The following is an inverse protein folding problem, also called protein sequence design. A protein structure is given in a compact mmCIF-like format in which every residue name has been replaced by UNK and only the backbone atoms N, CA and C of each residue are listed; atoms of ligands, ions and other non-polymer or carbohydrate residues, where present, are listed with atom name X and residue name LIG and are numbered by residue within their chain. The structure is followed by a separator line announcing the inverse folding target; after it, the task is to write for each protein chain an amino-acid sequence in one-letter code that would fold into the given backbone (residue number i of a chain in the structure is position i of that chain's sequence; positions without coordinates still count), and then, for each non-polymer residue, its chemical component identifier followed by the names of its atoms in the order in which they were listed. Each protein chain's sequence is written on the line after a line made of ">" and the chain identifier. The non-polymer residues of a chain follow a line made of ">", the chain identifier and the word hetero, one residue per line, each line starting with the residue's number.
data_IF_923033682159
#
_entry.id   IF_923033682159
#
_cell.length_a   1.000
_cell.length_b   1.000
_cell.length_c   1.000
_cell.angle_alpha   90.00
_cell.angle_beta   90.00
_cell.angle_gamma   90.00
#
_symmetry.space_group_name_H-M   'P 1'
#
loop_
_entity.id
_entity.type
_entity.pdbx_description
1 polymer ?
#
# COMPACT_ATOMS: atom_id res chain seq x y z
N UNK A 1 -15.61 9.55 10.35
CA UNK A 1 -14.84 8.90 10.70
C UNK A 1 -13.07 9.92 10.30
N UNK A 2 -12.86 10.16 11.02
CA UNK A 2 -11.26 10.83 11.41
C UNK A 2 -10.11 9.76 11.36
N UNK A 3 -9.05 9.51 10.73
CA UNK A 3 -7.59 9.62 10.72
C UNK A 3 -7.01 10.04 12.08
N UNK A 4 -6.17 9.64 12.64
CA UNK A 4 -5.32 9.83 13.96
C UNK A 4 -4.47 9.33 14.44
N UNK A 5 -3.35 9.58 14.46
CA UNK A 5 -1.98 8.76 15.31
C UNK A 5 -2.40 8.40 17.06
N UNK A 6 -2.27 7.61 17.35
CA UNK A 6 -2.67 7.25 18.69
C UNK A 6 -1.91 8.35 19.88
N UNK A 7 -1.16 8.96 19.11
CA UNK A 7 -0.27 9.91 20.26
C UNK A 7 -1.24 11.14 20.42
N UNK A 8 -2.33 11.49 19.88
CA UNK A 8 -3.11 12.61 19.92
C UNK A 8 -4.18 12.46 20.29
N UNK A 9 -4.84 10.69 20.50
CA UNK A 9 -5.99 10.17 21.17
C UNK A 9 -6.43 10.04 22.43
N UNK A 10 -7.37 10.91 22.93
CA UNK A 10 -7.42 11.26 24.18
C UNK A 10 -8.57 10.16 24.92
N UNK A 11 -8.50 10.13 26.05
CA UNK A 11 -9.35 8.90 26.73
C UNK A 11 -11.01 9.32 26.68
N UNK A 12 -12.04 9.01 26.70
CA UNK A 12 -13.29 8.94 26.16
C UNK A 12 -13.29 9.09 24.63
N UNK A 13 -12.16 9.17 23.42
CA UNK A 13 -12.28 9.19 22.12
C UNK A 13 -12.85 8.06 21.51
N UNK A 14 -14.15 7.76 20.81
CA UNK A 14 -14.53 7.01 20.24
C UNK A 14 -13.98 6.90 19.12
N UNK A 15 -13.80 4.37 19.12
CA UNK A 15 -13.41 4.33 17.84
C UNK A 15 -14.00 4.23 16.89
N UNK A 16 -13.40 4.82 15.60
CA UNK A 16 -14.25 4.45 14.42
C UNK A 16 -14.22 3.30 13.39
N UNK A 17 -13.63 2.61 13.70
CA UNK A 17 -13.09 1.62 13.14
C UNK A 17 -12.80 -0.13 13.77
N UNK A 18 -13.35 -1.01 13.78
CA UNK A 18 -12.73 -2.39 14.06
C UNK A 18 -11.10 -2.33 14.69
N UNK A 19 -10.68 -2.63 15.36
CA UNK A 19 -9.44 -3.02 15.61
C UNK A 19 -9.66 -5.26 15.30
N UNK A 20 -8.25 -5.35 14.51
CA UNK A 20 -8.62 -7.10 14.57
C UNK A 20 -7.13 -7.85 15.22
N UNK A 21 -7.24 -8.70 15.64
CA UNK A 21 -5.74 -9.49 15.95
C UNK A 21 -5.29 -10.49 14.27
N UNK A 22 -4.59 -10.90 14.26
CA UNK A 22 -3.84 -11.44 13.36
C UNK A 22 -4.53 -12.06 12.71
N UNK A 23 -5.61 -12.69 13.48
CA UNK A 23 -6.34 -13.87 12.59
C UNK A 23 -7.54 -13.08 12.08
N UNK A 24 -7.95 -12.05 12.47
CA UNK A 24 -8.74 -11.37 11.64
C UNK A 24 -10.01 -11.22 12.59
N UNK A 25 -9.68 -11.61 14.03
CA UNK A 25 -11.01 -11.31 14.83
C UNK A 25 -11.01 -10.48 15.84
N UNK A 26 -12.24 -9.73 16.33
CA UNK A 26 -12.54 -8.26 16.42
C UNK A 26 -11.76 -8.19 18.02
N UNK A 27 -10.73 -7.25 17.72
CA UNK A 27 -10.09 -7.15 19.43
C UNK A 27 -10.87 -6.00 19.98
N UNK A 28 -11.31 -5.33 19.83
CA UNK A 28 -12.26 -3.93 19.88
C UNK A 28 -12.85 -3.31 18.99
N UNK A 29 -14.91 -3.37 18.93
CA UNK A 29 -15.42 -2.94 18.11
C UNK A 29 -15.40 -1.45 17.99
N UNK A 30 -15.85 -0.83 17.28
CA UNK A 30 -16.10 0.50 16.42
C UNK A 30 -17.58 0.87 17.64
N UNK A 31 -17.13 1.80 17.81
CA UNK A 31 -18.18 2.29 18.74
C UNK A 31 -17.53 2.48 20.04
N UNK A 32 -16.15 2.20 20.65
CA UNK A 32 -15.97 1.91 21.80
C UNK A 32 -15.22 3.19 22.13
N UNK A 33 -15.88 3.57 23.27
CA UNK A 33 -15.01 4.57 24.07
C UNK A 33 -13.75 4.06 24.39
N UNK A 34 -12.29 4.71 24.35
CA UNK A 34 -11.32 4.25 24.80
C UNK A 34 -10.56 4.81 25.69
N UNK A 35 -10.43 3.95 26.81
CA UNK A 35 -9.76 4.10 28.34
C UNK A 35 -8.20 4.19 28.09
N UNK A 36 -7.44 4.48 29.11
CA UNK A 36 -6.21 4.77 28.17
C UNK A 36 -5.43 3.79 28.71
N UNK A 37 -6.20 2.17 28.70
CA UNK A 37 -5.73 1.20 28.47
C UNK A 37 -5.85 0.20 27.62
N UNK A 38 -6.43 1.00 26.85
CA UNK A 38 -7.22 0.79 26.07
C UNK A 38 -6.01 1.30 24.86
N UNK A 39 -5.96 2.61 24.98
CA UNK A 39 -4.39 3.22 24.00
C UNK A 39 -3.61 2.81 24.07
N UNK A 40 -2.67 2.35 25.34
CA UNK A 40 -1.71 1.60 25.66
C UNK A 40 -1.98 0.36 25.13
N UNK A 41 -2.37 -0.97 25.10
CA UNK A 41 -2.73 -1.87 24.81
C UNK A 41 -2.74 -1.30 22.86
N UNK A 42 -3.46 -0.44 22.21
CA UNK A 42 -2.79 -0.76 20.68
C UNK A 42 -1.53 -0.23 20.63
N UNK A 43 -1.00 0.89 21.23
CA UNK A 43 0.25 0.93 21.11
C UNK A 43 0.91 -0.23 21.18
N UNK A 44 0.87 -1.05 21.81
CA UNK A 44 1.90 -2.92 22.29
C UNK A 44 1.71 -3.35 21.61
N UNK A 45 0.44 -3.57 20.34
CA UNK A 45 -0.01 -4.42 19.59
C UNK A 45 0.90 -3.56 18.30
N UNK A 46 2.08 -2.69 18.20
CA UNK A 46 2.31 -2.00 16.91
C UNK A 46 1.37 -0.93 16.47
N UNK A 47 0.24 -0.90 17.11
CA UNK A 47 -0.70 0.14 16.31
C UNK A 47 -0.94 1.52 16.52
N UNK A 48 -0.44 2.43 15.60
CA UNK A 48 0.61 4.22 16.13
C UNK A 48 -0.61 5.08 15.32
N UNK A 49 -1.80 4.37 14.57
CA UNK A 49 -2.85 5.30 14.39
C UNK A 49 -3.79 4.27 14.32
N UNK A 50 -5.14 4.87 14.46
CA UNK A 50 -6.82 5.07 14.13
C UNK A 50 -7.55 5.45 13.60
N UNK A 51 -8.71 4.96 13.30
CA UNK A 51 -9.92 6.15 13.04
C UNK A 51 -10.87 6.33 14.23
N UNK A 52 -11.28 7.52 14.14
CA UNK A 52 -12.24 7.66 15.51
C UNK A 52 -13.43 8.61 14.65
N UNK A 53 -14.15 8.35 15.77
CA UNK A 53 -15.48 9.25 15.41
C UNK A 53 -15.67 10.50 16.01
N UNK A 54 -15.89 11.81 15.82
CA UNK A 54 -15.46 13.01 16.25
C UNK A 54 -17.10 14.16 15.46
N UNK A 55 -17.04 15.12 15.92
CA UNK A 55 -18.07 16.00 15.10
C UNK A 55 -17.62 16.51 13.44
N UNK A 56 -16.12 16.33 13.43
CA UNK A 56 -15.49 16.84 12.37
C UNK A 56 -15.97 15.91 11.16
N UNK A 57 -16.29 14.29 11.43
CA UNK A 57 -16.89 13.85 10.42
C UNK A 57 -17.77 12.84 10.14
N UNK A 58 -18.78 12.78 9.56
CA UNK A 58 -20.22 11.25 9.37
C UNK A 58 -19.36 10.52 8.64
N UNK A 59 -18.38 10.57 7.79
CA UNK A 59 -18.29 9.33 6.67
C UNK A 59 -17.77 8.20 7.32
N UNK A 60 -18.56 7.26 6.89
CA UNK A 60 -18.24 5.85 7.05
C UNK A 60 -17.09 5.53 5.91
N UNK A 61 -16.04 4.74 6.31
CA UNK A 61 -14.81 4.34 5.84
C UNK A 61 -14.68 3.20 5.75
N UNK A 62 -15.26 2.40 4.13
CA UNK A 62 -15.36 0.86 3.89
C UNK A 62 -13.79 0.63 3.64
N UNK A 63 -13.45 -0.79 4.19
CA UNK A 63 -12.76 -1.04 3.80
C UNK A 63 -12.34 -1.53 2.94
N UNK A 64 -10.94 -1.69 2.07
CA UNK A 64 -10.98 -2.38 0.50
C UNK A 64 -10.95 -3.72 -0.33
N UNK A 65 -10.58 -4.57 0.95
CA UNK A 65 -10.68 -5.77 1.00
C UNK A 65 -11.20 -6.00 2.49
N UNK A 66 -12.12 -7.10 2.84
CA UNK A 66 -12.64 -7.36 4.11
C UNK A 66 -11.81 -8.13 4.98
N UNK A 67 -11.24 -7.84 6.28
CA UNK A 67 -10.49 -8.48 7.06
C UNK A 67 -9.99 -10.01 6.70
N UNK A 68 -11.35 -10.90 6.77
CA UNK A 68 -11.03 -11.93 6.13
C UNK A 68 -10.18 -12.39 4.97
N UNK A 69 -10.54 -11.67 3.71
CA UNK A 69 -9.75 -11.99 2.46
C UNK A 69 -8.08 -11.64 3.08
N UNK A 70 -8.18 -10.70 3.89
CA UNK A 70 -6.65 -9.82 4.30
C UNK A 70 -6.07 -10.94 5.17
N UNK A 71 -6.61 -11.79 5.78
CA UNK A 71 -6.16 -12.51 6.88
C UNK A 71 -5.55 -14.24 5.80
N UNK A 72 -6.69 -14.60 5.07
CA UNK A 72 -6.17 -15.43 4.30
C UNK A 72 -4.68 -15.33 3.35
N UNK A 73 -5.35 -13.78 2.45
CA UNK A 73 -4.11 -13.82 1.86
C UNK A 73 -2.76 -13.74 2.83
N UNK A 74 -2.59 -12.77 3.68
CA UNK A 74 -1.54 -13.19 4.55
C UNK A 74 -1.10 -13.79 4.79
N UNK A 75 -1.74 -15.01 5.04
CA UNK A 75 -1.53 -16.59 5.84
C UNK A 75 -0.96 -17.49 4.28
N UNK A 76 -1.69 -17.64 3.03
CA UNK A 76 -1.49 -18.15 2.16
C UNK A 76 0.20 -16.88 1.51
N UNK A 77 0.46 -16.00 1.30
CA UNK A 77 1.74 -15.54 1.45
C UNK A 77 2.78 -15.72 2.00
N UNK A 78 2.43 -15.84 3.29
CA UNK A 78 3.52 -16.75 4.22
C UNK A 78 4.10 -18.02 4.16
N UNK A 79 3.01 -18.88 4.20
CA UNK A 79 3.42 -20.26 3.65
C UNK A 79 3.76 -20.36 2.30
N UNK A 80 3.81 -19.40 1.14
CA UNK A 80 4.26 -20.12 -0.02
C UNK A 80 5.85 -19.29 -0.12
N UNK A 81 5.47 -18.16 0.67
CA UNK A 81 7.23 -17.81 0.49
C UNK A 81 8.36 -18.12 1.75
N UNK A 82 7.57 -19.19 2.44
CA UNK A 82 8.39 -20.18 3.33
C UNK A 82 8.50 -21.30 2.82
N UNK A 83 7.74 -22.00 1.83
CA UNK A 83 7.91 -23.05 0.80
C UNK A 83 8.59 -22.66 -0.05
N UNK A 84 8.75 -21.61 -0.84
CA UNK A 84 9.92 -21.03 -2.01
C UNK A 84 11.23 -21.28 -0.93
N UNK A 85 11.27 -20.51 0.10
CA UNK A 85 12.64 -20.54 0.51
C UNK A 85 13.21 -22.20 0.77
N UNK A 86 12.58 -22.99 1.53
CA UNK A 86 12.94 -24.38 1.34
C UNK A 86 12.96 -25.14 0.40
N UNK A 87 12.62 -24.84 -1.07
CA UNK A 87 12.07 -25.61 -1.86
C UNK A 87 13.27 -25.32 -3.03
N UNK A 88 14.06 -23.80 -2.73
CA UNK A 88 15.13 -23.23 -3.88
C UNK A 88 16.14 -23.79 -3.52
N UNK A 89 16.75 -24.39 -5.41
CA UNK A 89 17.65 -24.93 -5.84
C UNK A 89 18.76 -24.31 -6.77
N UNK A 90 19.88 -23.94 -6.38
CA UNK A 90 20.64 -22.71 -7.50
C UNK A 90 20.81 -23.79 -8.56
N UNK A 91 21.16 -25.09 -8.78
CA UNK A 91 21.52 -25.63 -9.63
C UNK A 91 20.23 -26.34 -10.92
N UNK A 92 19.16 -25.38 -10.64
CA UNK A 92 17.70 -25.89 -11.47
C UNK A 92 17.11 -27.62 -10.66
N UNK A 93 18.08 -28.07 -10.67
CA UNK A 93 17.83 -29.28 -10.17
C UNK A 93 16.13 -29.76 -9.18
N UNK A 94 15.41 -29.03 -9.51
CA UNK A 94 13.69 -29.48 -8.92
C UNK A 94 13.64 -30.76 -9.06
N UNK A 95 13.21 -31.23 -7.98
CA UNK A 95 12.72 -32.95 -7.59
C UNK A 95 11.12 -32.66 -8.09
N UNK A 96 10.55 -33.64 -8.35
CA UNK A 96 9.36 -33.67 -8.76
C UNK A 96 8.57 -33.46 -7.55
N UNK A 97 8.76 -33.43 -6.42
CA UNK A 97 8.09 -33.65 -4.99
C UNK A 97 7.91 -31.46 -4.96
N UNK A 98 9.27 -30.78 -5.45
CA UNK A 98 8.92 -29.76 -5.52
C UNK A 98 8.40 -28.57 -5.93
N UNK A 99 8.16 -29.41 -7.59
CA UNK A 99 7.49 -28.58 -8.55
C UNK A 99 6.19 -28.91 -8.41
N UNK A 100 5.58 -29.95 -7.85
CA UNK A 100 4.55 -30.29 -7.24
C UNK A 100 3.77 -29.42 -6.04
N UNK A 101 4.33 -29.15 -5.02
CA UNK A 101 4.72 -28.03 -3.84
C UNK A 101 4.52 -26.25 -4.50
N UNK A 102 5.07 -26.28 -5.16
CA UNK A 102 4.74 -25.22 -6.14
C UNK A 102 3.63 -25.15 -6.94
N UNK A 103 3.07 -25.88 -7.50
CA UNK A 103 1.82 -25.83 -7.90
C UNK A 103 0.67 -25.45 -7.39
N UNK A 104 1.05 -26.19 -5.83
CA UNK A 104 -0.09 -25.88 -5.29
C UNK A 104 -0.14 -24.66 -4.20
N UNK A 105 0.98 -24.22 -4.13
CA UNK A 105 0.94 -22.72 -3.33
C UNK A 105 0.70 -21.68 -4.95
N UNK A 106 0.80 -21.71 -5.94
CA UNK A 106 0.44 -21.18 -7.13
C UNK A 106 -1.13 -21.35 -6.75
N UNK A 107 -1.63 -22.05 -6.83
CA UNK A 107 -3.20 -22.79 -7.14
C UNK A 107 -3.57 -21.79 -5.83
N UNK A 108 -3.42 -22.25 -4.95
CA UNK A 108 -3.39 -21.35 -2.86
C UNK A 108 -3.26 -20.02 -3.32
N UNK A 109 -2.29 -19.45 -4.02
CA UNK A 109 -2.40 -18.09 -4.20
C UNK A 109 -3.24 -16.81 -5.68
N UNK A 110 -3.59 -18.05 -6.65
CA UNK A 110 -4.35 -17.72 -7.45
C UNK A 110 -5.64 -17.67 -7.04
N UNK A 111 -6.00 -18.64 -6.09
CA UNK A 111 -7.88 -18.30 -5.49
C UNK A 111 -7.23 -16.72 -4.65
N UNK A 112 -6.36 -16.74 -3.96
CA UNK A 112 -6.77 -15.65 -3.00
C UNK A 112 -6.59 -14.28 -4.00
N UNK A 113 -6.04 -14.52 -5.00
CA UNK A 113 -5.81 -13.34 -5.90
C UNK A 113 -7.30 -13.00 -6.75
N UNK A 114 -7.79 -14.06 -6.75
CA UNK A 114 -9.34 -13.93 -7.15
C UNK A 114 -10.45 -13.29 -6.53
N UNK A 115 -10.02 -13.99 -5.19
CA UNK A 115 -11.00 -13.55 -4.29
C UNK A 115 -10.83 -12.07 -3.58
N UNK A 116 -9.38 -11.49 -3.53
CA UNK A 116 -9.28 -10.25 -3.26
C UNK A 116 -9.96 -9.39 -4.53
N UNK A 117 -9.48 -9.74 -5.88
CA UNK A 117 -10.12 -8.87 -6.91
C UNK A 117 -11.58 -8.87 -7.33
N UNK A 118 -12.18 -9.81 -6.63
CA UNK A 118 -13.79 -9.97 -6.79
C UNK A 118 -14.23 -9.01 -5.27
N UNK A 119 -13.57 -9.00 -4.80
CA UNK A 119 -14.25 -8.44 -2.94
C UNK A 119 -13.85 -6.60 -3.68
N UNK A 120 -12.82 -6.61 -4.94
CA UNK A 120 -12.33 -4.77 -5.06
C UNK A 120 -13.70 -4.83 -6.33
N UNK A 121 -14.26 -5.63 -6.82
CA UNK A 121 -14.92 -5.67 -7.99
C UNK A 121 -16.49 -5.04 -7.55
N UNK A 122 -16.36 -6.06 -6.27
CA UNK A 122 -17.98 -5.77 -6.02
C UNK A 122 -18.32 -4.25 -5.18
N UNK A 123 -17.38 -4.05 -5.59
CA UNK A 123 -17.79 -2.14 -4.76
C UNK A 123 -17.94 -0.89 -5.63
N UNK A 124 -18.62 -0.69 -5.95
CA UNK A 124 -19.35 0.59 -6.75
C UNK A 124 -18.06 1.43 -6.60
N UNK A 125 -17.81 2.20 -5.34
CA UNK A 125 -16.32 2.98 -6.08
C UNK A 125 -15.08 2.75 -4.79
N UNK A 126 -14.55 2.29 -5.49
CA UNK A 126 -13.08 1.98 -4.71
C UNK A 126 -12.16 3.15 -5.02
N UNK A 127 -11.67 3.85 -3.51
CA UNK A 127 -11.27 4.59 -3.65
C UNK A 127 -10.14 4.37 -2.73
N UNK A 128 -8.45 4.47 -2.52
CA UNK A 128 -7.76 4.11 -1.25
C UNK A 128 -7.81 4.72 -0.36
N UNK A 129 -8.64 5.12 0.70
CA UNK A 129 -8.26 5.76 1.78
C UNK A 129 -7.75 5.13 2.89
N UNK A 130 -5.86 5.39 2.74
CA UNK A 130 -4.86 4.72 2.65
C UNK A 130 -4.54 4.52 3.93
N UNK A 131 -5.05 4.73 5.13
CA UNK A 131 -4.40 4.31 6.28
C UNK A 131 -5.03 2.78 6.37
N UNK A 132 -4.75 1.58 6.29
CA UNK A 132 -5.20 0.26 7.08
C UNK A 132 -4.08 0.67 8.17
N UNK A 133 -4.88 0.24 9.18
CA UNK A 133 -3.77 -0.08 10.31
C UNK A 133 -2.84 -1.17 10.28
N UNK A 134 -1.61 -0.86 10.01
CA UNK A 134 -0.62 -1.67 10.01
C UNK A 134 -0.30 -2.58 11.32
N UNK A 135 -0.25 -3.90 11.29
CA UNK A 135 0.49 -4.19 12.36
C UNK A 135 2.06 -4.84 12.28
N UNK A 136 3.25 -4.55 13.12
CA UNK A 136 4.25 -5.03 12.79
C UNK A 136 5.25 -5.92 12.49
N UNK A 137 4.15 -7.10 12.91
CA UNK A 137 4.53 -8.69 12.87
C UNK A 137 4.70 -8.64 11.60
N UNK A 138 4.37 -8.36 10.54
CA UNK A 138 3.80 -8.49 8.93
C UNK A 138 4.70 -8.21 7.79
N UNK A 139 5.15 -7.05 8.11
CA UNK A 139 5.65 -6.08 7.67
C UNK A 139 5.77 -6.70 5.75
N UNK A 140 6.33 -7.39 5.61
CA UNK A 140 7.03 -7.88 4.31
C UNK A 140 5.92 -8.62 3.33
N UNK A 141 4.84 -9.27 4.12
CA UNK A 141 3.63 -9.87 3.81
C UNK A 141 2.51 -8.86 3.47
N UNK A 142 2.27 -8.24 4.32
CA UNK A 142 1.63 -6.79 4.08
C UNK A 142 1.87 -5.66 3.17
N UNK A 143 3.04 -5.70 2.88
CA UNK A 143 3.27 -5.01 1.71
C UNK A 143 3.33 -5.54 0.65
N UNK A 144 3.54 -6.74 0.14
CA UNK A 144 3.33 -7.70 -1.19
C UNK A 144 1.69 -7.83 -1.57
N UNK A 145 0.93 -7.61 -0.16
CA UNK A 145 -0.67 -7.39 -0.58
C UNK A 145 -1.39 -6.21 -0.56
N UNK A 146 -0.48 -5.07 -0.54
CA UNK A 146 -0.98 -3.67 -0.46
C UNK A 146 -0.58 -3.24 -1.42
N UNK A 147 0.20 -3.81 -2.36
CA UNK A 147 1.44 -3.48 -3.81
C UNK A 147 0.14 -4.40 -4.71
N UNK A 148 -0.28 -5.45 -4.44
CA UNK A 148 -1.32 -5.64 -5.24
C UNK A 148 -2.57 -5.11 -5.10
N UNK A 149 -3.02 -4.72 -4.04
CA UNK A 149 -4.73 -3.89 -4.16
C UNK A 149 -4.20 -2.45 -4.75
N UNK A 150 -3.25 -1.85 -4.51
CA UNK A 150 -2.78 -0.80 -4.94
C UNK A 150 -2.66 -1.16 -6.76
N UNK A 151 -2.15 -2.08 -7.05
CA UNK A 151 -1.57 -2.20 -8.13
C UNK A 151 -3.32 -2.85 -8.93
N UNK A 152 -4.09 -3.88 -8.89
CA UNK A 152 -5.45 -3.70 -8.98
C UNK A 152 -6.61 -2.18 -9.24
N UNK A 153 -6.08 -1.39 -8.57
CA UNK A 153 -6.69 -0.23 -8.53
C UNK A 153 -5.88 0.51 -9.68
N UNK A 154 -5.12 0.65 -9.77
CA UNK A 154 -4.15 1.65 -10.96
C UNK A 154 -5.27 0.99 -12.39
N UNK A 155 -4.72 -0.73 -12.28
CA UNK A 155 -5.52 -1.30 -13.46
C UNK A 155 -7.00 -0.96 -13.50
N UNK A 156 -7.62 -0.71 -12.90
CA UNK A 156 -9.28 -0.47 -12.70
C UNK A 156 -9.50 0.90 -13.25
N UNK A 157 -8.72 1.86 -12.72
CA UNK A 157 -8.63 3.10 -13.54
C UNK A 157 -7.97 3.28 -15.44
N UNK A 158 -7.19 2.59 -15.26
CA UNK A 158 -6.43 1.89 -16.72
C UNK A 158 -7.60 1.42 -17.67
N UNK A 159 -8.65 0.39 -16.58
CA UNK A 159 -9.65 -0.15 -17.50
C UNK A 159 -9.00 -1.62 -18.25
N UNK A 160 -8.25 -2.48 -17.67
CA UNK A 160 -7.69 -3.41 -17.77
C UNK A 160 -8.81 -4.34 -17.70
N UNK A 161 -8.85 -5.75 -18.97
CA UNK A 161 -10.00 -6.58 -18.35
C UNK A 161 -9.61 -7.29 -17.65
N UNK A 162 -9.99 -8.10 -16.77
CA UNK A 162 -10.48 -9.09 -15.69
C UNK A 162 -9.05 -9.98 -16.11
N UNK A 163 -8.53 -10.42 -17.23
CA UNK A 163 -7.98 -11.83 -17.72
C UNK A 163 -6.41 -10.82 -16.95
N UNK A 164 -5.83 -9.23 -17.38
CA UNK A 164 -5.05 -8.55 -17.30
C UNK A 164 -4.88 -8.10 -15.78
N UNK A 165 -6.17 -8.10 -14.99
CA UNK A 165 -6.11 -7.72 -13.49
C UNK A 165 -5.78 -8.86 -12.63
N UNK A 166 -6.41 -10.26 -13.33
CA UNK A 166 -5.98 -11.42 -12.39
C UNK A 166 -4.26 -11.66 -12.45
N UNK A 167 -3.98 -11.23 -13.72
CA UNK A 167 -2.11 -11.54 -13.83
C UNK A 167 -1.43 -10.49 -13.16
N UNK A 168 -1.91 -9.32 -12.79
CA UNK A 168 -1.48 -8.44 -12.49
C UNK A 168 -1.19 -8.45 -10.89
N UNK A 169 -2.71 -9.19 -10.36
CA UNK A 169 -2.78 -9.44 -8.74
C UNK A 169 -1.75 -10.57 -8.31
N UNK A 170 -1.77 -11.65 -8.98
CA UNK A 170 -0.84 -12.66 -8.80
C UNK A 170 0.87 -12.03 -8.89
N UNK A 171 0.75 -10.96 -9.87
CA UNK A 171 2.44 -11.13 -9.85
C UNK A 171 3.12 -9.95 -8.92
N UNK A 172 2.05 -9.39 -8.73
CA UNK A 172 2.27 -8.09 -7.36
C UNK A 172 2.10 -8.89 -6.33
N UNK A 173 1.61 -9.72 -5.89
CA UNK A 173 1.44 -10.70 -4.49
C UNK A 173 3.05 -11.41 -4.59
N UNK A 174 3.55 -11.85 -5.64
CA UNK A 174 4.74 -12.56 -5.45
C UNK A 174 5.97 -11.91 -6.18
N UNK A 175 6.06 -10.31 -6.43
CA UNK A 175 7.03 -9.83 -6.84
C UNK A 175 8.56 -9.27 -6.48
N UNK A 176 8.27 -9.91 -4.72
CA UNK A 176 8.84 -9.25 -4.02
C UNK A 176 9.61 -11.54 -3.50
N UNK A 177 8.93 -12.67 -3.84
CA UNK A 177 9.12 -13.88 -3.52
C UNK A 177 10.40 -14.26 -3.45
N UNK A 178 11.48 -13.30 -4.48
CA UNK A 178 12.74 -13.52 -4.38
C UNK A 178 13.62 -12.90 -2.73
N UNK A 179 12.72 -12.08 -2.31
CA UNK A 179 13.63 -11.51 -1.08
C UNK A 179 13.98 -12.80 -0.29
N UNK A 180 13.14 -13.70 0.10
CA UNK A 180 13.43 -15.19 0.84
C UNK A 180 14.67 -15.95 0.58
N UNK A 181 15.48 -15.64 -0.06
CA UNK A 181 16.72 -15.96 -0.71
C UNK A 181 18.02 -15.01 -0.61
N UNK A 182 17.40 -13.79 -0.25
CA UNK A 182 18.40 -12.99 0.51
C UNK A 182 18.67 -13.22 2.01
N UNK A 183 20.28 -13.23 2.01
CA UNK A 183 21.09 -13.09 3.55
C UNK A 183 20.04 -12.07 4.49
N UNK A 184 19.80 -12.50 5.86
CA UNK A 184 19.29 -11.88 6.52
C UNK A 184 19.81 -10.10 6.83
N UNK A 185 21.04 -10.50 6.94
CA UNK A 185 22.34 -9.19 7.49
C UNK A 185 21.54 -8.15 6.52
N UNK A 186 21.65 -8.65 5.60
CA UNK A 186 21.97 -7.47 4.23
C UNK A 186 19.72 -7.38 3.97
N UNK A 187 18.92 -7.89 3.94
CA UNK A 187 17.60 -7.58 4.37
C UNK A 187 17.29 -6.71 5.13
N UNK A 188 17.48 -6.84 6.54
CA UNK A 188 17.18 -6.52 8.19
C UNK A 188 18.53 -5.06 8.34
N UNK A 189 19.45 -5.04 7.09
CA UNK A 189 20.43 -3.80 7.52
C UNK A 189 19.95 -2.84 7.48
N UNK A 190 20.57 -1.96 9.05
CA UNK A 190 19.99 -0.59 9.53
C UNK A 190 21.07 0.34 8.95
N UNK A 191 20.41 0.79 7.93
CA UNK A 191 21.61 2.06 6.90
C UNK A 191 21.52 1.59 5.45
N UNK A 192 22.44 2.32 5.12
CA UNK A 192 22.65 2.14 3.08
C UNK A 192 23.34 0.81 2.83
N UNK A 193 22.97 0.17 1.82
CA UNK A 193 23.68 -1.02 1.75
C UNK A 193 25.25 -0.45 1.25
N UNK A 194 25.89 -1.71 1.09
CA UNK A 194 27.75 -1.23 0.41
C UNK A 194 27.08 -1.86 -1.12
N UNK A 195 27.91 -1.35 -2.21
CA UNK A 195 27.51 -2.14 -3.83
C UNK A 195 27.30 -3.06 -3.65
N UNK A 196 28.23 -4.12 -3.09
CA UNK A 196 28.30 -5.57 -2.88
C UNK A 196 27.00 -6.03 -2.34
N UNK A 197 26.46 -5.53 -1.22
CA UNK A 197 25.07 -5.98 -0.32
C UNK A 197 23.95 -5.55 -1.60
N UNK A 198 24.26 -4.54 -2.09
CA UNK A 198 23.01 -3.75 -2.95
C UNK A 198 23.20 -4.55 -4.32
N UNK A 199 24.50 -5.38 -4.74
CA UNK A 199 24.35 -6.23 -5.86
C UNK A 199 23.64 -7.52 -5.62
N UNK A 200 23.95 -7.81 -4.38
CA UNK A 200 23.10 -9.13 -3.87
C UNK A 200 22.31 -8.86 -3.75
N UNK A 201 21.37 -8.01 -3.20
CA UNK A 201 19.68 -7.23 -3.17
C UNK A 201 19.16 -7.45 -4.51
N UNK A 202 19.69 -6.70 -5.15
CA UNK A 202 19.20 -6.79 -6.83
C UNK A 202 18.92 -7.95 -7.13
N UNK A 203 19.95 -9.18 -7.07
CA UNK A 203 19.37 -10.39 -7.75
C UNK A 203 17.85 -11.14 -7.14
N UNK A 204 17.48 -10.41 -6.15
CA UNK A 204 15.83 -11.05 -5.85
C UNK A 204 14.76 -11.16 -6.94
N UNK A 205 15.13 -10.26 -7.83
CA UNK A 205 14.04 -10.25 -9.07
C UNK A 205 14.54 -11.45 -10.07
N UNK A 206 15.80 -11.73 -9.84
CA UNK A 206 16.17 -12.66 -11.51
C UNK A 206 15.80 -14.45 -10.14
N UNK A 207 16.25 -14.34 -9.02
CA UNK A 207 15.78 -15.46 -8.14
C UNK A 207 13.94 -15.80 -8.21
N UNK A 208 13.51 -14.34 -7.55
CA UNK A 208 12.07 -14.99 -8.06
C UNK A 208 11.52 -15.14 -9.34
N UNK A 209 12.25 -14.32 -10.58
CA UNK A 209 11.42 -15.05 -11.61
C UNK A 209 12.03 -16.54 -12.23
N UNK A 210 13.25 -16.75 -11.78
CA UNK A 210 13.56 -18.04 -12.20
C UNK A 210 12.46 -19.20 -11.57
N UNK A 211 12.34 -19.34 -10.07
CA UNK A 211 11.42 -20.04 -9.05
C UNK A 211 9.63 -20.03 -9.89
N UNK A 212 9.15 -18.46 -10.26
CA UNK A 212 7.98 -18.62 -10.96
C UNK A 212 8.19 -19.52 -11.74
N UNK A 213 9.31 -19.57 -12.72
CA UNK A 213 9.37 -20.67 -14.39
C UNK A 213 8.86 -22.00 -13.81
N UNK A 214 9.15 -22.58 -12.61
CA UNK A 214 9.38 -23.30 -12.57
C UNK A 214 8.03 -24.66 -12.57
N UNK A 215 6.99 -23.94 -12.27
CA UNK A 215 5.52 -23.65 -12.46
C UNK A 215 4.57 -23.51 -13.78
N UNK A 216 4.19 -24.34 -14.43
CA UNK A 216 3.73 -23.66 -15.62
C UNK A 216 1.93 -23.33 -15.51
N UNK A 217 1.74 -23.06 -14.11
CA UNK A 217 0.44 -22.71 -13.83
C UNK A 217 0.56 -21.29 -13.46
N UNK A 218 1.73 -20.31 -13.33
CA UNK A 218 1.62 -19.18 -13.15
C UNK A 218 1.88 -18.45 -14.57
N UNK A 219 1.34 -17.55 -15.19
CA UNK A 219 0.88 -16.44 -16.02
C UNK A 219 2.21 -16.13 -16.51
N UNK A 220 2.78 -16.17 -17.92
CA UNK A 220 3.85 -15.74 -18.49
C UNK A 220 4.01 -13.83 -17.49
N UNK A 221 3.08 -12.79 -17.80
CA UNK A 221 2.83 -11.84 -17.04
C UNK A 221 3.34 -11.94 -15.39
N UNK A 222 3.03 -12.53 -14.81
CA UNK A 222 3.25 -12.25 -13.32
C UNK A 222 4.75 -12.75 -13.13
N UNK A 223 5.24 -13.43 -13.98
CA UNK A 223 6.89 -13.65 -13.84
C UNK A 223 7.48 -12.68 -14.48
N UNK A 224 6.87 -11.69 -15.05
CA UNK A 224 7.76 -10.76 -15.64
C UNK A 224 7.87 -9.41 -15.00
N UNK A 225 6.61 -9.51 -13.98
CA UNK A 225 6.38 -8.67 -12.88
C UNK A 225 7.89 -8.78 -11.98
N UNK A 226 8.06 -10.24 -11.69
CA UNK A 226 8.75 -10.37 -10.50
C UNK A 226 10.06 -9.87 -11.20
N UNK A 227 11.26 -9.90 -12.56
CA UNK A 227 12.24 -9.17 -12.76
C UNK A 227 11.91 -8.01 -13.30
N UNK A 228 11.42 -7.24 -14.24
CA UNK A 228 11.42 -5.79 -14.21
C UNK A 228 10.48 -5.00 -12.85
N UNK A 229 9.64 -5.27 -11.98
CA UNK A 229 9.31 -3.99 -11.19
C UNK A 229 10.27 -2.91 -10.36
N UNK A 230 11.74 -3.50 -10.64
CA UNK A 230 12.45 -2.55 -10.40
C UNK A 230 12.95 -1.59 -11.40
N UNK A 231 12.85 -2.19 -12.53
CA UNK A 231 13.16 -1.19 -14.04
C UNK A 231 12.77 0.32 -14.04
N UNK A 232 13.57 0.98 -14.42
CA UNK A 232 12.89 2.65 -14.51
C UNK A 232 13.32 2.86 -15.63
N UNK A 233 12.09 3.93 -16.14
CA UNK A 233 11.87 4.57 -17.60
C UNK A 233 13.49 4.95 -18.33
N UNK A 234 13.89 5.55 -17.68
CA UNK A 234 15.00 5.95 -17.68
C UNK A 234 16.00 4.91 -18.49
N UNK A 235 16.17 3.58 -17.64
CA UNK A 235 17.12 2.63 -17.70
C UNK A 235 18.07 2.45 -16.88
N UNK A 236 17.96 3.08 -15.54
CA UNK A 236 18.98 3.50 -14.06
C UNK A 236 17.95 2.07 -13.19
N UNK A 237 16.95 1.75 -13.71
CA UNK A 237 16.26 0.36 -13.28
C UNK A 237 17.52 -0.99 -13.22
N UNK A 238 16.96 -1.89 -12.90
CA UNK A 238 17.44 -3.16 -12.92
C UNK A 238 16.24 -4.07 -12.88
N UNK A 239 17.22 -5.60 -13.33
CA UNK A 239 18.61 -6.29 -13.65
C UNK A 239 18.85 -5.94 -15.00
N UNK A 240 18.33 -5.77 -15.37
CA UNK A 240 18.12 -5.51 -17.65
C UNK A 240 18.32 -3.92 -17.86
N UNK A 241 17.83 -3.07 -16.88
CA UNK A 241 18.73 -1.94 -17.01
C UNK A 241 17.43 -1.39 -18.81
N UNK A 242 16.14 -1.73 -18.59
CA UNK A 242 15.39 -1.51 -19.49
C UNK A 242 14.87 0.00 -19.76
N UNK A 243 14.23 0.49 -20.53
CA UNK A 243 14.06 1.58 -21.07
C UNK A 243 12.58 1.76 -21.33
N UNK A 244 11.63 2.93 -21.16
CA UNK A 244 9.81 3.14 -21.47
C UNK A 244 9.43 1.97 -21.88
N UNK A 245 9.46 1.66 -23.41
CA UNK A 245 8.52 0.83 -23.51
C UNK A 245 8.80 -0.72 -23.71
N UNK A 246 10.29 -1.02 -23.21
CA UNK A 246 10.92 -2.30 -22.95
C UNK A 246 10.14 -3.09 -21.56
N UNK A 247 9.80 -1.96 -20.76
CA UNK A 247 8.85 -2.13 -19.35
C UNK A 247 7.55 -2.60 -19.88
N UNK A 248 7.17 -3.82 -19.40
CA UNK A 248 6.04 -4.31 -19.76
C UNK A 248 5.31 -3.93 -18.79
N UNK A 249 4.15 -3.47 -19.36
CA UNK A 249 2.84 -2.40 -18.37
C UNK A 249 2.70 -3.01 -17.08
N UNK A 250 2.39 -3.91 -16.94
CA UNK A 250 1.92 -4.64 -15.69
C UNK A 250 3.38 -4.62 -14.73
N UNK A 251 4.59 -3.84 -14.82
CA UNK A 251 5.19 -4.15 -14.15
C UNK A 251 6.16 -2.70 -14.40
N UNK A 252 5.41 -2.12 -14.68
CA UNK A 252 5.31 -0.32 -14.10
C UNK A 252 4.42 -0.15 -13.64
N UNK A 253 3.11 -0.60 -13.81
CA UNK A 253 1.78 -0.45 -12.80
C UNK A 253 2.74 -0.82 -11.48
N UNK A 254 2.87 -1.80 -10.85
CA UNK A 254 3.82 -2.91 -9.61
C UNK A 254 4.45 -1.74 -9.20
N UNK A 255 5.52 -1.07 -10.22
CA UNK A 255 6.93 -0.35 -9.76
C UNK A 255 6.17 1.06 -8.75
N UNK A 256 5.37 1.17 -9.38
CA UNK A 256 4.41 2.94 -8.82
C UNK A 256 4.02 2.23 -7.54
N UNK A 257 3.22 1.23 -7.61
CA UNK A 257 2.38 0.89 -5.94
C UNK A 257 3.28 0.15 -5.28
N UNK A 258 4.25 -0.23 -5.64
CA UNK A 258 5.62 -0.76 -4.61
C UNK A 258 6.12 0.63 -4.05
N UNK A 259 6.90 1.32 -4.93
CA UNK A 259 7.35 2.82 -3.83
C UNK A 259 6.35 3.41 -3.41
N UNK A 260 4.64 3.53 -3.79
CA UNK A 260 3.88 4.14 -3.04
C UNK A 260 4.08 3.46 -1.96
N UNK A 261 3.80 2.25 -1.47
CA UNK A 261 3.31 1.26 -0.39
C UNK A 261 4.97 1.79 0.68
N UNK A 262 5.96 1.74 -0.10
CA UNK A 262 7.00 1.79 0.18
C UNK A 262 7.70 3.05 1.11
N UNK A 263 6.90 3.83 0.66
CA UNK A 263 7.20 5.46 1.36
C UNK A 263 6.07 5.94 2.24
N UNK A 264 4.54 4.94 2.24
CA UNK A 264 3.82 5.85 3.29
C UNK A 264 3.53 4.58 3.99
N UNK A 265 4.54 3.28 4.11
CA UNK A 265 4.85 2.51 5.17
C UNK A 265 5.42 2.79 6.35
N UNK A 266 5.29 2.71 8.11
CA UNK A 266 6.53 2.88 8.85
C UNK A 266 7.34 1.58 8.64
N UNK A 267 8.86 2.48 8.59
CA UNK A 267 9.67 0.84 8.55
C UNK A 267 10.37 1.23 9.98
N UNK A 268 11.33 0.32 10.61
CA UNK A 268 11.88 0.41 12.33
C UNK A 268 12.66 1.78 12.02
N UNK A 269 13.17 1.90 11.03
CA UNK A 269 14.37 3.00 10.70
C UNK A 269 13.99 4.14 9.88
N UNK A 270 12.42 4.35 9.61
CA UNK A 270 11.93 5.05 8.59
C UNK A 270 10.91 5.77 8.99
N UNK A 271 9.83 6.60 9.24
CA UNK A 271 8.69 6.96 9.47
C UNK A 271 7.76 6.88 8.15
N UNK A 272 6.48 6.71 7.93
CA UNK A 272 5.84 6.69 6.92
C UNK A 272 5.53 8.53 6.40
N UNK A 273 6.00 8.33 5.06
CA UNK A 273 5.60 9.80 4.38
C UNK A 273 3.97 9.52 4.86
N UNK A 274 3.40 10.75 4.80
CA UNK A 274 2.26 11.13 4.36
C UNK A 274 1.73 11.49 2.91
N UNK A 275 0.54 10.62 2.34
CA UNK A 275 0.23 10.24 0.82
C UNK A 275 0.59 11.55 0.37
N UNK A 276 0.32 12.63 0.80
CA UNK A 276 0.74 13.89 -0.06
C UNK A 276 2.28 13.69 -0.81
N UNK A 277 2.88 13.36 0.18
CA UNK A 277 4.49 13.69 0.31
C UNK A 277 5.05 12.84 -0.93
N UNK A 278 4.13 11.30 -0.60
CA UNK A 278 4.67 9.92 -1.31
C UNK A 278 4.08 10.48 -2.94
N UNK A 279 2.77 11.09 -3.61
CA UNK A 279 2.36 11.37 -4.42
C UNK A 279 2.96 12.79 -5.11
N UNK A 280 3.73 13.64 -4.68
CA UNK A 280 5.05 14.69 -4.90
C UNK A 280 6.00 14.30 -5.23
N UNK A 281 6.53 13.25 -4.44
CA UNK A 281 7.64 12.09 -4.79
C UNK A 281 7.62 11.40 -5.89
N UNK A 282 6.46 10.90 -6.52
CA UNK A 282 5.86 9.73 -8.16
C UNK A 282 5.82 10.72 -8.80
N UNK A 283 5.28 12.04 -8.80
CA UNK A 283 5.27 13.65 -9.99
C UNK A 283 6.62 14.07 -9.96
N UNK A 284 7.50 14.22 -8.90
CA UNK A 284 8.49 14.43 -8.87
C UNK A 284 9.55 13.65 -9.49
N UNK A 285 9.24 11.91 -9.75
CA UNK A 285 10.25 11.07 -10.49
C UNK A 285 9.33 10.42 -11.70
N UNK A 286 8.40 11.60 -12.22
CA UNK A 286 8.06 11.24 -13.71
C UNK A 286 8.99 11.33 -14.73
N UNK A 287 8.90 10.96 -15.92
CA UNK A 287 9.78 10.54 -17.27
C UNK A 287 11.53 10.42 -16.49
N UNK A 288 12.14 10.08 -15.40
CA UNK A 288 12.94 9.40 -14.48
C UNK A 288 12.81 8.19 -14.46
N UNK A 289 11.96 7.74 -13.40
CA UNK A 289 11.56 6.18 -13.08
C UNK A 289 9.92 6.23 -13.23
N UNK A 290 9.36 6.64 -13.27
CA UNK A 290 7.58 6.47 -13.63
C UNK A 290 7.42 7.14 -14.94
N UNK A 291 6.27 6.49 -15.46
CA UNK A 291 5.19 7.12 -16.46
C UNK A 291 4.33 8.07 -16.03
N UNK A 292 4.26 9.59 -16.60
CA UNK A 292 3.76 9.90 -15.94
C UNK A 292 2.25 10.04 -16.01
N UNK A 293 1.82 9.58 -17.74
CA UNK A 293 0.21 8.82 -17.80
C UNK A 293 0.41 7.64 -16.23
N UNK A 294 0.50 6.79 -16.29
CA UNK A 294 0.44 5.95 -15.01
C UNK A 294 0.28 6.32 -13.51
N UNK A 295 1.53 7.40 -13.02
CA UNK A 295 1.10 8.13 -12.08
C UNK A 295 -0.17 9.17 -12.17
N UNK A 296 -0.21 9.77 -13.20
CA UNK A 296 -1.51 10.65 -13.22
C UNK A 296 -2.77 9.43 -12.64
N UNK A 297 -2.98 8.78 -13.43
CA UNK A 297 -3.84 7.60 -13.57
C UNK A 297 -4.29 6.64 -11.89
N UNK A 298 -3.45 6.58 -11.20
CA UNK A 298 -2.77 6.26 -9.78
C UNK A 298 -2.87 7.37 -8.98
N UNK A 299 -2.60 8.56 -9.28
CA UNK A 299 -3.00 9.42 -8.16
C UNK A 299 -4.48 9.78 -8.20
N UNK A 300 -5.56 9.65 -9.36
CA UNK A 300 -6.82 10.08 -9.16
C UNK A 300 -7.41 9.06 -8.18
N UNK A 301 -6.93 8.14 -7.53
CA UNK A 301 -7.49 7.14 -7.24
C UNK A 301 -6.85 7.07 -5.18
N UNK A 302 -5.83 8.24 -5.28
CA UNK A 302 -5.22 8.34 -3.91
C UNK A 302 -6.03 9.26 -3.57
N UNK A 303 -6.55 8.92 -1.92
CA UNK A 303 -7.01 10.53 -1.28
C UNK A 303 -5.86 10.47 -0.10
N UNK A 304 -5.07 11.86 -0.43
CA UNK A 304 -4.39 12.52 0.39
C UNK A 304 -4.92 12.93 1.48
N UNK A 305 -6.31 13.44 1.49
CA UNK A 305 -6.35 14.37 2.74
C UNK A 305 -8.43 13.66 2.81
N UNK A 306 -8.76 12.46 3.29
CA UNK A 306 -9.67 12.09 3.31
C UNK A 306 -10.93 12.63 4.18
N UNK A 307 -12.38 12.65 4.07
CA UNK A 307 -13.03 13.96 4.62
C UNK A 307 -12.70 14.06 5.87
N UNK A 308 -13.50 14.75 6.45
CA UNK A 308 -13.09 15.19 8.16
C UNK A 308 -11.51 15.42 8.32
N UNK A 309 -10.38 15.11 7.33
CA UNK A 309 -9.35 15.42 7.79
C UNK A 309 -8.88 17.32 8.24
N UNK A 310 -8.79 17.20 9.20
CA UNK A 310 -8.53 18.85 9.67
C UNK A 310 -7.11 19.27 8.88
N UNK A 311 -6.99 20.48 8.03
CA UNK A 311 -5.37 20.47 8.00
C UNK A 311 -5.32 22.51 7.93
N UNK A 312 -4.22 22.82 8.24
CA UNK A 312 -3.63 23.98 8.28
C UNK A 312 -3.79 24.22 6.94
N UNK A 313 -3.50 25.38 6.24
CA UNK A 313 -3.26 26.25 4.88
C UNK A 313 -2.51 26.94 5.05
N UNK A 314 -1.75 27.39 3.61
CA UNK A 314 -0.77 28.29 4.20
C UNK A 314 -0.95 29.63 4.28
N UNK A 315 -2.16 30.40 4.26
CA UNK A 315 -2.68 31.51 5.06
C UNK A 315 -3.01 31.33 6.59
N UNK A 316 -2.25 30.28 6.88
CA UNK A 316 -2.65 30.06 8.49
C UNK A 316 -3.92 29.30 8.94
N UNK A 317 -5.04 29.70 7.92
CA UNK A 317 -6.38 29.34 8.65
C UNK A 317 -6.25 27.67 8.71
N UNK A 318 -7.08 27.11 9.66
CA UNK A 318 -7.38 25.62 9.76
C UNK A 318 -8.87 25.29 9.39
N UNK A 319 -8.93 24.41 8.54
CA UNK A 319 -10.43 23.74 8.25
C UNK A 319 -10.15 22.41 8.05
N UNK A 320 -11.36 21.75 8.12
CA UNK A 320 -12.28 20.48 7.71
C UNK A 320 -12.11 20.00 6.05
N UNK A 321 -11.62 19.11 5.51
CA UNK A 321 -12.10 18.60 4.09
C UNK A 321 -13.55 17.89 4.08
N UNK A 322 -14.20 18.95 3.11
CA UNK A 322 -16.10 18.16 3.52
C UNK A 322 -15.85 17.53 2.24
N UNK A 323 -15.09 17.92 1.04
CA UNK A 323 -15.55 17.46 -0.21
C UNK A 323 -14.32 17.03 -1.12
N UNK A 324 -14.08 15.87 -2.01
CA UNK A 324 -12.65 15.36 -2.67
C UNK A 324 -12.80 16.08 -3.90
N UNK A 325 -12.35 16.52 -4.84
CA UNK A 325 -12.30 17.13 -6.22
C UNK A 325 -11.80 16.01 -7.10
N UNK A 326 -12.56 15.68 -8.12
CA UNK A 326 -12.35 14.40 -9.04
C UNK A 326 -11.16 14.51 -9.69
N UNK A 327 -10.44 14.04 -9.87
CA UNK A 327 -9.10 14.14 -10.49
C UNK A 327 -8.28 15.27 -9.88
N UNK A 328 -8.63 15.79 -8.92
CA UNK A 328 -7.44 16.86 -8.27
C UNK A 328 -7.48 16.31 -6.82
N UNK A 329 -6.82 15.61 -6.37
CA UNK A 329 -7.25 15.10 -4.94
C UNK A 329 -6.40 16.08 -3.88
N UNK A 330 -5.37 16.84 -4.55
CA UNK A 330 -4.65 17.47 -3.77
C UNK A 330 -5.16 18.87 -3.02
N UNK A 331 -6.63 19.53 -4.39
CA UNK A 331 -7.57 20.46 -4.19
C UNK A 331 -8.42 19.85 -3.79
N UNK A 332 -9.26 19.79 -2.65
CA UNK A 332 -10.26 19.31 -1.83
C UNK A 332 -11.32 20.82 -1.64
N UNK A 333 -12.40 20.82 -1.11
CA UNK A 333 -13.43 21.84 -0.63
C UNK A 333 -13.50 21.51 1.13
N UNK A 334 -12.56 22.88 1.29
CA UNK A 334 -12.00 23.13 2.67
C UNK A 334 -13.44 24.39 3.37
N UNK A 335 -13.82 23.41 4.50
CA UNK A 335 -14.92 24.50 5.66
C UNK A 335 -14.00 25.16 6.76
N UNK A 336 -13.93 26.33 6.94
CA UNK A 336 -12.96 26.98 7.65
C UNK A 336 -13.28 26.73 9.62
N UNK A 337 -12.41 26.35 10.25
CA UNK A 337 -12.80 26.29 11.40
C UNK A 337 -13.42 27.84 12.16
N UNK A 338 -12.59 28.48 12.19
CA UNK A 338 -12.64 30.20 12.36
C UNK A 338 -14.21 30.83 11.74
N UNK A 339 -14.59 30.58 11.32
CA UNK A 339 -15.51 31.02 10.01
C UNK A 339 -16.76 30.86 9.74
N UNK A 340 -16.56 29.37 9.57
CA UNK A 340 -17.63 28.05 8.75
C UNK A 340 -18.13 28.49 7.67
N UNK A 341 -16.84 29.04 6.96
CA UNK A 341 -16.86 29.49 5.44
C UNK A 341 -16.64 28.17 3.95
N UNK A 342 -16.73 27.92 3.37
CA UNK A 342 -16.43 26.91 2.61
C UNK A 342 -15.70 27.07 1.26
N UNK A 343 -14.43 26.86 1.79
CA UNK A 343 -13.70 27.22 0.62
C UNK A 343 -12.95 25.94 -0.69
N UNK A 344 -13.02 26.47 -1.94
CA UNK A 344 -12.80 25.34 -3.15
C UNK A 344 -11.10 26.05 -3.46
N UNK A 345 -10.45 24.94 -3.18
CA UNK A 345 -8.82 24.89 -3.84
C UNK A 345 -8.37 24.81 -5.19
N UNK A 346 -10.18 24.41 -6.09
CA UNK A 346 -10.03 24.51 -7.01
C UNK A 346 -9.73 26.04 -7.44
N UNK A 347 -10.68 26.65 -7.03
CA UNK A 347 -10.84 28.01 -7.05
C UNK A 347 -9.67 28.85 -6.56
N UNK A 348 -9.46 28.69 -5.45
CA UNK A 348 -8.34 29.63 -4.45
C UNK A 348 -7.15 28.63 -4.63
N UNK A 349 -6.18 29.52 -6.12
CA UNK A 349 -5.01 28.71 -6.33
C UNK A 349 -3.72 28.60 -5.66
N UNK A 350 -3.96 29.82 -5.16
CA UNK A 350 -2.92 30.30 -4.37
C UNK A 350 -2.62 29.94 -2.65
N UNK A 351 -3.93 29.30 -2.38
CA UNK A 351 -4.06 28.51 -1.60
C UNK A 351 -3.56 27.10 -1.22
N UNK A 352 -2.33 26.97 -0.26
CA UNK A 352 -2.01 25.28 -0.27
C UNK A 352 -2.39 24.69 0.87
N UNK A 353 -2.37 23.29 1.15
CA UNK A 353 -2.30 22.58 2.68
C UNK A 353 -0.98 22.23 3.25
N UNK A 354 -0.36 22.75 4.10
CA UNK A 354 0.71 23.69 4.82
C UNK A 354 0.91 21.96 5.68
N UNK A 355 0.06 21.34 6.31
CA UNK A 355 0.08 20.31 7.37
C UNK A 355 -1.28 20.04 7.73
N UNK A 356 -1.22 18.44 7.61
CA UNK A 356 -2.11 17.89 8.49
C UNK A 356 -2.40 18.31 10.21
N UNK A 357 -3.75 18.34 11.06
CA UNK A 357 -3.90 19.16 12.45
C UNK A 357 -4.83 18.20 12.97
N UNK A 358 -4.04 17.40 13.97
CA UNK A 358 -4.92 16.46 14.88
C UNK A 358 -5.87 16.89 15.98
N UNK A 359 -5.31 17.92 16.52
CA UNK A 359 -6.11 18.67 17.58
C UNK A 359 -6.67 20.22 17.47
N UNK A 360 -7.39 20.53 17.79
CA UNK A 360 -7.86 22.25 17.55
C UNK A 360 -8.48 22.70 18.68
N UNK A 361 -8.17 23.29 19.55
CA UNK A 361 -8.41 24.05 20.84
C UNK A 361 -9.21 24.97 20.13
N UNK A 362 -10.40 25.76 20.51
CA UNK A 362 -10.61 27.23 20.30
C UNK A 362 -10.59 27.76 21.32
N UNK A 363 -9.33 28.82 20.62
CA UNK A 363 -9.19 29.47 21.94
C UNK A 363 -10.55 30.43 22.29
N UNK A 364 -10.82 30.92 23.46
CA UNK A 364 -12.52 30.54 23.71
C UNK A 364 -12.82 32.52 24.01
#
# INVERSE_FOLDING_TARGET
>A
MRFMPISFVKEGTILGKDIYDEKGRILLSKGTALRDRYIKKIKSLGIYSIYIMDEYSNVELNDVITPQIRSKAIITLKKTYHNFQQNYSQDDSYTKKSVQEANENISDISSVAEDILDDILSQKHVVVNLIDIKSTDNYTYQHCLNVSILSIILGLELKLDTKHLKHLAIGSLLHDIGKTLIPESILLKEGPLTDEEFETMKSHTKKGYDYLKISKDIPSPARVIAIQHHEKIDGSGYPNGLKEDEIYMLSKIVAIADVYDALTSDRPYRRAMSPNEALEYLYGNCSTQFDMKLVKKFSNRIIPYPIGTMVKLSNKNIGVVKDITSGFPLRPKIELLSTNTLIDLMIEKNIVIENIVYNYEKEA
#
